data_IF_110786625393
#
_entry.id   IF_110786625393
#
_cell.length_a   1.000
_cell.length_b   1.000
_cell.length_c   1.000
_cell.angle_alpha   90.00
_cell.angle_beta   90.00
_cell.angle_gamma   90.00
#
_symmetry.space_group_name_H-M   'P 1'
#
loop_
_entity.id
_entity.type
_entity.pdbx_description
1 polymer ?
#
# COMPACT_ATOMS: atom_id res chain seq x y z
N UNK A 1 24.60 4.71 -24.50
CA UNK A 1 24.32 5.13 -23.57
C UNK A 1 24.15 4.39 -22.59
N UNK A 2 25.60 4.91 -21.77
CA UNK A 2 25.98 4.13 -20.36
C UNK A 2 25.34 4.07 -19.68
N UNK A 3 24.41 3.67 -18.90
CA UNK A 3 23.80 3.10 -17.59
C UNK A 3 25.19 2.42 -16.99
N UNK A 4 25.07 3.05 -15.79
CA UNK A 4 26.62 2.69 -15.23
C UNK A 4 26.16 1.36 -14.24
N UNK A 5 25.61 0.64 -14.77
CA UNK A 5 25.24 -0.92 -14.15
C UNK A 5 26.70 -1.62 -13.98
N UNK A 6 27.41 -0.94 -12.59
CA UNK A 6 28.15 -1.62 -12.40
C UNK A 6 27.75 -3.21 -11.16
N UNK A 7 27.64 -4.78 -12.11
CA UNK A 7 27.78 -6.11 -11.58
C UNK A 7 29.09 -6.04 -11.09
N UNK A 8 28.83 -6.71 -10.04
CA UNK A 8 30.23 -7.36 -9.30
C UNK A 8 29.92 -8.68 -8.65
N UNK A 9 31.18 -9.53 -8.69
CA UNK A 9 30.60 -11.00 -8.23
C UNK A 9 30.65 -11.53 -7.21
N UNK A 10 29.70 -12.35 -6.80
CA UNK A 10 29.00 -12.58 -5.53
C UNK A 10 27.40 -11.44 -5.78
N UNK A 11 27.05 -10.14 -6.49
CA UNK A 11 25.53 -9.20 -6.11
C UNK A 11 24.79 -10.27 -6.15
N UNK A 12 23.91 -10.09 -5.17
CA UNK A 12 22.17 -10.31 -4.87
C UNK A 12 21.37 -10.20 -6.09
N UNK A 13 20.41 -10.86 -6.20
CA UNK A 13 19.77 -10.66 -7.66
C UNK A 13 18.40 -9.38 -6.59
N UNK A 14 18.01 -9.33 -5.42
CA UNK A 14 17.94 -7.79 -4.57
C UNK A 14 18.15 -6.94 -5.55
N UNK A 15 20.04 -6.92 -5.09
CA UNK A 15 20.33 -5.54 -5.59
C UNK A 15 20.34 -5.41 -6.81
N UNK A 16 20.13 -6.42 -7.72
CA UNK A 16 20.36 -6.28 -8.93
C UNK A 16 19.10 -5.74 -9.46
N UNK A 17 17.73 -5.62 -8.90
CA UNK A 17 16.81 -5.63 -8.89
C UNK A 17 16.44 -3.95 -8.45
N UNK A 18 17.07 -3.59 -7.65
CA UNK A 18 16.98 -2.49 -6.63
C UNK A 18 18.25 -1.39 -8.07
N UNK A 19 19.26 -1.81 -8.58
CA UNK A 19 19.92 -1.02 -9.74
C UNK A 19 19.37 -1.03 -10.84
N UNK A 20 18.33 -2.12 -11.49
CA UNK A 20 17.28 -1.53 -12.62
C UNK A 20 16.53 -0.35 -12.44
N UNK A 21 15.67 -0.57 -11.01
CA UNK A 21 14.60 0.49 -10.79
C UNK A 21 15.66 1.73 -10.94
N UNK A 22 16.72 2.03 -10.45
CA UNK A 22 16.99 3.55 -9.82
C UNK A 22 17.97 4.12 -11.65
N UNK A 23 18.43 2.63 -12.42
CA UNK A 23 18.74 2.99 -13.34
C UNK A 23 17.79 3.17 -14.51
N UNK A 24 16.26 2.39 -14.37
CA UNK A 24 15.00 3.25 -15.35
C UNK A 24 14.44 4.38 -14.34
N UNK A 25 14.69 5.05 -13.61
CA UNK A 25 14.47 6.19 -12.43
C UNK A 25 15.42 7.01 -13.17
N UNK A 26 16.30 7.22 -13.03
CA UNK A 26 17.52 8.29 -13.72
C UNK A 26 17.10 8.77 -15.10
N UNK A 27 16.35 7.57 -15.90
CA UNK A 27 16.01 8.15 -17.24
C UNK A 27 15.09 8.73 -17.40
N UNK A 28 14.37 9.20 -16.69
CA UNK A 28 12.98 10.21 -16.50
C UNK A 28 13.37 11.38 -16.78
N UNK A 29 13.33 12.02 -17.88
CA UNK A 29 13.11 13.31 -18.27
C UNK A 29 12.19 14.18 -18.91
N UNK A 30 12.58 14.72 -19.73
CA UNK A 30 11.03 15.52 -20.59
C UNK A 30 11.15 14.64 -21.69
N UNK A 31 12.36 14.42 -22.51
CA UNK A 31 12.21 13.43 -23.29
C UNK A 31 11.97 11.98 -23.54
N UNK A 32 12.02 11.85 -22.31
CA UNK A 32 11.83 10.02 -22.28
C UNK A 32 10.97 9.98 -20.89
N UNK A 33 9.49 10.91 -20.73
CA UNK A 33 8.51 10.54 -19.62
C UNK A 33 7.86 9.37 -19.44
N UNK A 34 8.10 8.31 -20.41
CA UNK A 34 7.52 7.12 -20.17
C UNK A 34 8.36 5.98 -19.33
N UNK A 35 9.70 6.20 -19.17
CA UNK A 35 10.64 5.89 -18.14
C UNK A 35 10.06 5.27 -16.83
N UNK A 36 9.20 6.52 -16.59
CA UNK A 36 8.57 6.18 -15.07
C UNK A 36 7.20 5.16 -14.98
N UNK A 37 6.72 4.50 -15.91
CA UNK A 37 5.69 3.41 -16.35
C UNK A 37 6.75 2.42 -16.25
N UNK A 38 8.60 2.58 -16.46
CA UNK A 38 9.01 1.54 -16.63
C UNK A 38 9.51 0.71 -15.00
N UNK A 39 10.40 2.38 -14.73
CA UNK A 39 10.62 2.01 -13.12
C UNK A 39 9.59 1.33 -12.26
N UNK A 40 8.27 2.00 -12.57
CA UNK A 40 7.03 1.87 -11.42
C UNK A 40 6.91 0.25 -11.93
N UNK A 41 6.81 -0.46 -12.83
CA UNK A 41 6.86 -1.94 -12.99
C UNK A 41 7.72 -3.05 -12.60
N UNK A 42 8.95 -2.36 -12.54
CA UNK A 42 10.52 -3.08 -11.78
C UNK A 42 9.81 -2.84 -10.79
N UNK A 43 9.92 -1.70 -9.78
CA UNK A 43 9.14 -1.89 -8.66
C UNK A 43 8.30 -2.77 -8.10
N UNK A 44 7.07 -2.42 -8.70
CA UNK A 44 5.87 -3.24 -8.92
C UNK A 44 6.38 -5.33 -8.83
N UNK A 45 7.30 -5.36 -9.54
CA UNK A 45 8.08 -6.91 -9.86
C UNK A 45 8.62 -6.78 -8.91
N UNK A 46 9.50 -6.38 -8.25
CA UNK A 46 10.42 -6.30 -6.51
C UNK A 46 9.29 -6.29 -5.66
N UNK A 47 8.50 -5.69 -5.16
CA UNK A 47 7.24 -5.56 -4.25
C UNK A 47 6.62 -6.98 -4.69
N UNK A 48 6.11 -7.37 -5.56
CA UNK A 48 4.92 -8.86 -5.97
C UNK A 48 5.89 -9.75 -5.32
N UNK A 49 7.49 -10.24 -5.69
CA UNK A 49 8.26 -10.86 -5.60
C UNK A 49 8.27 -11.14 -4.12
N UNK A 50 8.87 -9.89 -3.37
CA UNK A 50 9.16 -9.97 -2.09
C UNK A 50 7.33 -10.85 -1.51
N UNK A 51 6.17 -10.48 -1.60
CA UNK A 51 5.14 -10.37 -0.63
C UNK A 51 5.07 -11.93 -1.34
N UNK A 52 5.05 -12.44 -2.26
CA UNK A 52 4.48 -13.76 -2.88
C UNK A 52 5.42 -15.00 -2.93
N UNK A 53 6.57 -14.22 -3.39
CA UNK A 53 7.84 -15.21 -3.71
C UNK A 53 7.97 -15.49 -5.43
N UNK A 54 6.74 -14.85 -5.87
CA UNK A 54 6.50 -15.02 -7.17
C UNK A 54 5.98 -13.88 -8.09
N UNK A 55 6.34 -13.71 -8.85
CA UNK A 55 5.88 -12.02 -10.16
C UNK A 55 4.77 -12.51 -10.07
N UNK A 56 4.01 -13.70 -10.88
CA UNK A 56 2.72 -14.25 -10.91
C UNK A 56 1.94 -14.53 -10.23
N UNK A 57 2.44 -15.48 -8.89
CA UNK A 57 1.35 -15.85 -8.03
C UNK A 57 0.60 -14.63 -7.11
N UNK A 58 -0.42 -14.48 -7.35
CA UNK A 58 -1.42 -14.15 -6.11
C UNK A 58 -2.23 -14.87 -5.36
N UNK A 59 -2.02 -14.84 -3.92
CA UNK A 59 -2.68 -14.95 -3.21
C UNK A 59 -4.26 -15.11 -3.20
N UNK A 60 -5.51 -15.42 -2.69
CA UNK A 60 -6.41 -15.10 -2.71
C UNK A 60 -6.51 -13.91 -1.67
N UNK A 61 -7.84 -12.90 -1.62
CA UNK A 61 -8.64 -11.97 -0.79
C UNK A 61 -8.14 -12.43 0.76
N UNK A 62 -8.31 -13.96 1.16
CA UNK A 62 -8.97 -14.36 1.83
C UNK A 62 -7.60 -15.59 2.21
N UNK A 63 -7.02 -15.61 1.88
CA UNK A 63 -5.53 -16.00 1.92
C UNK A 63 -4.43 -15.26 2.65
N UNK A 64 -4.54 -14.30 2.02
CA UNK A 64 -3.87 -12.76 2.06
C UNK A 64 -4.09 -12.08 3.46
N UNK A 65 -5.27 -11.90 3.46
CA UNK A 65 -6.34 -11.54 4.58
C UNK A 65 -5.29 -12.13 6.08
N UNK A 66 -5.69 -13.52 5.86
CA UNK A 66 -5.56 -14.53 6.67
C UNK A 66 -4.22 -13.91 7.43
N UNK A 67 -3.22 -14.55 6.14
CA UNK A 67 -1.57 -14.34 6.81
C UNK A 67 -1.07 -13.51 7.13
N UNK A 68 -1.94 -11.81 7.18
CA UNK A 68 -1.58 -10.51 7.25
C UNK A 68 -1.95 -10.55 8.95
N UNK A 69 -3.15 -10.86 9.25
CA UNK A 69 -4.02 -11.50 10.59
C UNK A 69 -2.82 -12.32 11.86
N UNK A 70 -2.90 -13.08 11.01
CA UNK A 70 -1.95 -14.01 11.69
C UNK A 70 -0.17 -13.61 12.07
N UNK A 71 0.23 -12.35 11.12
CA UNK A 71 1.74 -11.66 11.27
C UNK A 71 0.90 -11.11 12.30
N UNK A 72 -0.03 -10.01 12.78
CA UNK A 72 -0.44 -9.17 13.50
C UNK A 72 -0.43 -8.26 12.61
N UNK A 73 -0.32 -7.62 11.68
CA UNK A 73 -0.19 -6.39 11.24
C UNK A 73 -1.07 -6.14 10.35
N UNK A 74 -2.53 -6.97 9.88
CA UNK A 74 -3.81 -6.87 9.61
C UNK A 74 -4.74 -6.93 11.48
N UNK A 75 -5.67 -6.40 11.64
CA UNK A 75 -6.80 -6.59 12.94
C UNK A 75 -7.22 -7.62 12.00
N UNK A 76 -7.67 -8.77 13.11
CA UNK A 76 -8.99 -9.97 13.08
C UNK A 76 -9.89 -9.84 12.68
N UNK A 77 -10.68 -8.32 13.64
CA UNK A 77 -11.65 -8.45 13.51
C UNK A 77 -12.46 -8.56 11.77
N UNK A 78 -12.10 -8.38 10.57
CA UNK A 78 -11.88 -8.24 9.56
C UNK A 78 -12.28 -9.55 8.88
N UNK A 79 -11.85 -10.99 9.84
CA UNK A 79 -12.31 -12.18 9.45
C UNK A 79 -13.45 -12.59 10.05
N UNK A 80 -13.81 -11.72 11.23
CA UNK A 80 -15.22 -12.11 11.81
C UNK A 80 -16.05 -11.28 11.21
N UNK A 81 -16.13 -10.33 10.17
CA UNK A 81 -17.11 -9.54 9.89
C UNK A 81 -17.59 -9.77 8.18
N UNK A 82 -16.51 -10.65 7.59
CA UNK A 82 -16.74 -11.08 6.40
C UNK A 82 -17.19 -13.03 6.45
N UNK A 83 -18.31 -13.26 5.65
CA UNK A 83 -18.16 -15.10 5.51
C UNK A 83 -17.08 -15.14 4.17
N UNK A 84 -17.23 -16.43 4.21
CA UNK A 84 -15.90 -16.85 3.57
C UNK A 84 -16.46 -16.81 1.77
N UNK A 85 -18.01 -16.77 1.96
CA UNK A 85 -18.70 -16.34 0.65
C UNK A 85 -18.44 -14.75 -0.10
N UNK A 86 -18.36 -14.02 0.98
CA UNK A 86 -18.51 -12.86 0.71
C UNK A 86 -16.64 -12.64 0.39
N UNK A 87 -15.76 -12.84 0.51
CA UNK A 87 -14.25 -13.03 0.26
C UNK A 87 -14.16 -13.15 -1.11
N UNK A 88 -14.57 -14.44 -1.24
CA UNK A 88 -15.29 -14.92 -2.80
C UNK A 88 -15.29 -13.77 -3.72
N UNK A 89 -17.01 -12.90 -3.41
CA UNK A 89 -16.92 -12.02 -3.76
C UNK A 89 -16.03 -10.65 -3.80
N UNK A 90 -15.23 -11.04 -2.82
CA UNK A 90 -14.10 -9.70 -2.71
C UNK A 90 -13.52 -9.64 -3.35
N UNK A 91 -12.79 -11.54 -3.53
CA UNK A 91 -11.56 -11.87 -4.48
C UNK A 91 -12.31 -11.41 -5.93
N UNK A 92 -13.97 -11.19 -6.66
CA UNK A 92 -14.24 -11.16 -7.88
C UNK A 92 -13.83 -9.59 -8.00
N UNK A 93 -14.20 -9.04 -7.23
CA UNK A 93 -13.82 -7.30 -7.06
C UNK A 93 -12.28 -6.54 -7.96
N UNK A 94 -11.24 -7.06 -6.89
CA UNK A 94 -10.00 -7.13 -6.63
C UNK A 94 -9.32 -7.57 -8.38
N UNK A 95 -8.11 -6.06 -9.12
CA UNK A 95 -7.68 -6.52 -10.00
C UNK A 95 -6.67 -5.83 -10.34
N UNK A 96 -5.58 -6.72 -10.15
CA UNK A 96 -4.04 -6.73 -9.97
C UNK A 96 -3.75 -5.66 -11.10
N UNK A 97 -4.23 -5.73 -12.49
CA UNK A 97 -3.76 -4.76 -13.34
C UNK A 97 -3.55 -3.42 -13.14
N UNK A 98 -4.94 -3.09 -12.44
CA UNK A 98 -5.35 -1.48 -11.96
C UNK A 98 -3.48 -0.83 -11.44
N UNK A 99 -2.51 -1.92 -10.32
CA UNK A 99 -0.96 -0.75 -10.27
C UNK A 99 0.14 -0.61 -11.06
N UNK A 100 -1.03 -1.16 -13.24
CA UNK A 100 0.42 -0.78 -13.82
C UNK A 100 -0.26 1.06 -14.22
N UNK A 101 -1.22 1.54 -13.54
CA UNK A 101 -1.54 2.81 -13.84
C UNK A 101 -0.29 3.76 -12.75
N UNK A 102 0.05 3.26 -11.75
CA UNK A 102 1.29 3.90 -11.16
C UNK A 102 2.49 4.27 -11.73
N UNK A 103 2.27 5.69 -11.54
CA UNK A 103 3.55 5.77 -11.97
C UNK A 103 5.16 6.14 -10.88
N UNK A 104 6.23 6.04 -11.15
CA UNK A 104 7.39 5.79 -10.48
C UNK A 104 7.21 6.37 -9.02
N UNK A 105 7.19 7.76 -9.02
CA UNK A 105 6.93 8.52 -7.83
C UNK A 105 5.97 8.04 -7.03
N UNK A 106 4.42 7.98 -7.89
CA UNK A 106 3.21 7.49 -6.60
C UNK A 106 3.37 6.09 -6.26
N UNK A 107 4.14 5.11 -7.08
CA UNK A 107 3.93 3.73 -6.23
C UNK A 107 4.95 3.85 -5.26
N UNK A 108 5.85 4.39 -5.72
CA UNK A 108 7.30 4.87 -4.49
C UNK A 108 6.67 5.33 -3.07
N UNK A 109 5.88 6.49 -3.24
CA UNK A 109 5.07 7.25 -2.02
C UNK A 109 4.02 5.75 -0.95
N UNK A 110 3.39 4.91 -2.42
CA UNK A 110 2.60 3.80 -1.92
C UNK A 110 3.20 3.31 -0.82
N UNK A 111 4.28 2.29 -1.89
CA UNK A 111 5.47 1.37 -0.87
C UNK A 111 6.17 1.97 0.76
N UNK A 112 6.64 2.99 0.74
CA UNK A 112 7.17 3.66 1.59
C UNK A 112 6.71 4.09 2.62
N UNK A 113 4.99 4.38 2.21
CA UNK A 113 4.81 5.44 3.21
C UNK A 113 2.98 4.62 3.73
N UNK A 114 2.43 3.97 2.89
CA UNK A 114 0.77 3.66 3.05
C UNK A 114 0.64 1.63 2.98
N UNK A 115 1.23 1.10 2.38
CA UNK A 115 1.43 -0.30 2.65
C UNK A 115 1.88 -0.94 3.99
N UNK A 116 1.52 -1.70 4.06
CA UNK A 116 1.91 -2.22 5.53
C UNK A 116 2.83 -2.90 5.48
N UNK A 117 3.98 -2.67 6.16
CA UNK A 117 5.71 -3.09 6.30
C UNK A 117 6.02 -2.78 7.77
N UNK A 118 6.90 -4.22 7.43
CA UNK A 118 8.45 -3.98 9.10
C UNK A 118 8.85 -2.85 9.04
N UNK A 119 8.77 -1.53 9.60
CA UNK A 119 9.69 -0.54 9.62
C UNK A 119 11.22 -1.43 10.05
N UNK A 120 11.40 -1.92 10.61
CA UNK A 120 12.92 -1.94 11.24
C UNK A 120 13.29 -3.06 10.25
N UNK A 121 12.92 -3.88 9.30
CA UNK A 121 13.44 -4.90 8.37
C UNK A 121 12.79 -4.25 6.68
N UNK A 122 12.04 -3.36 6.82
CA UNK A 122 11.57 -2.95 5.40
C UNK A 122 10.79 -3.58 4.81
N UNK A 123 10.29 -5.19 5.23
CA UNK A 123 9.45 -5.90 4.67
C UNK A 123 8.18 -5.49 4.45
N UNK A 124 7.61 -5.67 3.26
CA UNK A 124 6.15 -5.27 2.99
C UNK A 124 5.28 -6.80 2.94
N UNK A 125 4.02 -6.37 3.05
CA UNK A 125 3.24 -7.54 3.56
C UNK A 125 1.78 -7.28 2.45
N UNK A 126 1.57 -6.70 1.72
CA UNK A 126 0.79 -5.86 0.62
C UNK A 126 1.41 -5.53 -0.26
N UNK A 127 0.40 -6.10 -1.19
CA UNK A 127 0.22 -5.07 -2.65
C UNK A 127 -0.99 -3.75 -2.86
N UNK A 128 -0.83 -2.96 -3.52
CA UNK A 128 -1.25 -1.29 -3.60
C UNK A 128 -3.32 -2.49 -3.66
N UNK A 129 -3.35 -3.22 -4.26
CA UNK A 129 -4.87 -3.46 -4.81
C UNK A 129 -5.48 -4.16 -3.66
N UNK A 130 -4.54 -4.93 -2.61
CA UNK A 130 -5.03 -5.67 -1.54
C UNK A 130 -5.34 -4.57 -0.56
N UNK A 131 -4.47 -3.16 -0.22
CA UNK A 131 -4.91 -2.09 0.41
C UNK A 131 -6.13 -1.55 -0.04
N UNK A 132 -6.21 -1.31 -1.16
CA UNK A 132 -7.13 -0.45 -1.32
C UNK A 132 -8.37 -1.54 -1.40
N UNK A 133 -9.02 -2.50 -1.48
CA UNK A 133 -9.30 -3.58 -1.80
C UNK A 133 -10.10 -3.26 -0.04
N UNK A 134 -9.36 -3.93 1.17
CA UNK A 134 -9.00 -3.92 2.05
C UNK A 134 -9.32 -2.81 3.26
N UNK A 135 -9.12 -1.35 2.61
CA UNK A 135 -9.39 -0.33 3.09
C UNK A 135 -11.02 -0.25 2.82
N UNK A 136 -11.11 -0.36 1.68
CA UNK A 136 -13.05 -0.26 1.07
C UNK A 136 -13.90 -1.49 2.22
N UNK A 137 -13.05 -3.07 2.28
CA UNK A 137 -14.03 -3.82 3.19
C UNK A 137 -14.54 -3.30 4.55
N UNK A 138 -12.66 -2.82 5.02
CA UNK A 138 -12.78 -2.45 6.23
C UNK A 138 -14.11 -0.98 6.75
N UNK A 139 -14.03 0.21 5.76
CA UNK A 139 -15.04 1.10 5.75
C UNK A 139 -16.15 0.81 6.18
N UNK A 140 -16.90 -0.29 5.49
CA UNK A 140 -18.39 -0.49 4.80
C UNK A 140 -18.68 -1.87 5.48
N UNK A 141 -17.54 -2.56 6.16
CA UNK A 141 -17.98 -3.39 7.39
C UNK A 141 -19.43 -3.99 8.04
N UNK A 142 -19.48 -2.32 8.94
CA UNK A 142 -20.79 -2.39 9.33
C UNK A 142 -22.17 -1.89 8.30
N UNK A 143 -21.96 -1.81 7.51
CA UNK A 143 -23.53 -1.45 6.53
C UNK A 143 -23.57 -2.79 6.52
N UNK A 144 -25.23 -2.54 6.14
CA UNK A 144 -26.32 -3.64 5.84
C UNK A 144 -25.72 -4.59 4.66
N UNK A 145 -25.37 -6.14 5.14
CA UNK A 145 -24.80 -7.33 4.41
C UNK A 145 -25.20 -7.36 3.23
N UNK A 146 -26.82 -6.99 3.11
CA UNK A 146 -27.48 -7.04 1.35
C UNK A 146 -26.70 -6.24 0.52
N UNK A 147 -26.13 -4.88 1.32
CA UNK A 147 -25.86 -3.70 0.22
C UNK A 147 -24.03 -3.31 0.49
N UNK A 148 -23.49 -3.47 1.63
CA UNK A 148 -21.91 -3.78 1.67
C UNK A 148 -21.11 -3.55 0.42
N UNK A 149 -21.64 -5.19 0.27
CA UNK A 149 -20.40 -5.53 -0.92
C UNK A 149 -20.64 -4.52 -2.17
N UNK A 150 -22.23 -3.89 -2.42
CA UNK A 150 -21.92 -2.97 -3.40
C UNK A 150 -20.75 -1.46 -3.48
N UNK A 151 -21.67 -1.36 -2.34
CA UNK A 151 -20.66 -0.25 -1.43
C UNK A 151 -18.87 -0.19 -1.26
N UNK A 152 -18.48 -1.49 -1.17
CA UNK A 152 -17.29 -1.76 -1.03
C UNK A 152 -16.58 -1.72 -2.63
N UNK A 153 -17.23 -2.37 -3.54
CA UNK A 153 -17.05 -2.22 -4.78
C UNK A 153 -16.91 -0.91 -5.43
N UNK A 154 -17.60 -0.58 -5.19
CA UNK A 154 -17.72 1.25 -5.92
C UNK A 154 -16.31 1.81 -5.66
N UNK A 155 -16.73 1.79 -4.30
CA UNK A 155 -15.25 2.83 -3.31
C UNK A 155 -13.81 2.02 -3.67
N UNK A 156 -14.12 0.91 -3.87
CA UNK A 156 -12.41 -0.08 -4.61
C UNK A 156 -12.16 0.18 -6.26
N UNK A 157 -13.68 0.46 -7.27
CA UNK A 157 -13.33 0.90 -8.24
C UNK A 157 -12.88 2.46 -8.25
N UNK A 158 -13.00 3.28 -7.17
CA UNK A 158 -12.96 4.53 -7.27
C UNK A 158 -11.70 4.44 -6.84
N UNK A 159 -10.93 4.55 -5.87
CA UNK A 159 -9.64 4.60 -5.03
C UNK A 159 -8.63 4.41 -6.11
N UNK A 160 -8.92 3.07 -6.51
CA UNK A 160 -7.95 2.25 -6.93
C UNK A 160 -7.74 2.16 -8.53
N UNK A 161 -8.31 3.38 -9.21
CA UNK A 161 -8.08 3.73 -10.68
C UNK A 161 -7.89 5.17 -10.54
N UNK A 162 -7.88 5.88 -9.21
CA UNK A 162 -7.12 6.86 -9.04
C UNK A 162 -8.40 8.53 -9.28
N UNK A 163 -9.56 8.24 -9.07
CA UNK A 163 -10.76 9.01 -9.29
C UNK A 163 -10.68 9.75 -8.15
N UNK A 164 -10.85 9.50 -6.70
CA UNK A 164 -10.49 10.06 -5.38
C UNK A 164 -9.58 9.75 -5.03
N UNK A 165 -9.08 10.59 -3.96
CA UNK A 165 -7.61 10.07 -3.27
C UNK A 165 -8.26 10.19 -1.92
N UNK A 166 -7.53 9.29 -0.49
CA UNK A 166 -8.04 9.16 0.72
C UNK A 166 -7.34 9.82 1.38
N UNK A 167 -7.40 10.41 2.53
CA UNK A 167 -6.40 10.79 3.63
C UNK A 167 -5.30 9.67 4.17
N UNK A 168 -3.98 10.07 4.32
CA UNK A 168 -2.95 9.75 5.36
C UNK A 168 -2.84 8.41 5.84
N UNK A 169 -4.09 8.84 7.27
CA UNK A 169 -4.05 7.96 8.52
C UNK A 169 -5.09 7.00 7.81
N UNK A 170 -5.87 6.86 7.01
CA UNK A 170 -7.28 5.62 6.09
C UNK A 170 -6.39 4.99 5.57
N UNK A 171 -5.41 5.39 4.41
CA UNK A 171 -4.58 4.45 3.37
C UNK A 171 -3.40 3.69 4.58
N UNK A 172 -2.92 4.66 5.99
CA UNK A 172 -1.79 3.65 6.65
C UNK A 172 -2.93 2.78 7.37
N UNK A 173 -3.64 3.09 7.83
CA UNK A 173 -4.43 3.03 9.38
C UNK A 173 -5.76 1.70 9.47
N UNK A 174 -6.51 2.50 8.66
CA UNK A 174 -8.07 1.90 8.70
C UNK A 174 -8.43 0.22 8.73
N UNK A 175 -7.33 -0.43 8.24
CA UNK A 175 -6.91 -2.03 7.94
C UNK A 175 -6.06 -2.87 9.20
N UNK A 176 -5.70 -2.06 9.90
CA UNK A 176 -4.58 -2.19 10.92
C UNK A 176 -5.19 -2.34 11.79
N UNK A 177 -4.37 -2.79 13.31
CA UNK A 177 -4.40 -2.62 14.88
C UNK A 177 -4.41 -1.00 14.91
N UNK A 178 -3.75 -0.46 14.51
CA UNK A 178 -3.47 1.17 14.51
C UNK A 178 -4.72 1.87 14.04
N UNK A 179 -5.66 1.98 14.94
CA UNK A 179 -6.82 3.23 14.90
C UNK A 179 -6.70 4.57 15.38
N UNK A 180 -5.78 4.80 14.61
CA UNK A 180 -5.16 6.38 14.95
C UNK A 180 -5.80 6.79 13.18
N UNK A 181 -6.63 7.91 13.33
CA UNK A 181 -7.45 8.30 12.01
C UNK A 181 -6.97 9.94 11.66
N UNK A 182 -6.03 10.37 13.03
CA UNK A 182 -5.83 11.74 13.04
C UNK A 182 -4.34 12.15 12.71
N UNK A 183 -4.27 12.77 11.51
CA UNK A 183 -2.94 13.45 10.96
C UNK A 183 -2.37 14.68 11.86
N UNK A 184 -2.97 15.16 12.11
CA UNK A 184 -3.01 16.86 12.64
C UNK A 184 -3.38 16.75 14.09
N UNK A 185 -2.54 17.00 15.00
CA UNK A 185 -2.83 17.85 16.40
C UNK A 185 -2.76 19.27 16.28
N UNK A 186 -3.76 19.98 17.09
CA UNK A 186 -3.54 21.47 17.19
C UNK A 186 -3.86 21.32 19.14
N UNK A 187 -2.83 22.20 19.40
CA UNK A 187 -2.02 23.04 20.92
C UNK A 187 -2.43 24.09 20.46
N UNK A 188 -2.99 24.34 21.43
CA UNK A 188 -3.40 25.81 22.03
C UNK A 188 -2.24 26.35 22.93
N UNK A 189 -1.51 27.45 22.68
CA UNK A 189 -0.50 28.11 23.17
C UNK A 189 -1.35 29.33 23.64
N UNK A 190 -0.94 29.93 24.89
CA UNK A 190 -0.91 30.91 25.71
C UNK A 190 0.69 32.48 25.55
N UNK A 191 0.14 33.01 25.48
CA UNK A 191 1.50 33.49 25.61
C UNK A 191 2.20 33.37 27.05
N UNK A 192 2.67 32.57 27.33
CA UNK A 192 3.71 32.41 28.36
C UNK A 192 4.53 31.50 28.16
N UNK A 193 5.68 31.55 29.16
CA UNK A 193 6.91 30.38 29.17
C UNK A 193 6.15 28.85 29.47
N UNK A 194 5.52 29.20 30.28
CA UNK A 194 5.27 27.66 30.79
C UNK A 194 4.21 27.29 29.74
N UNK A 195 3.20 28.05 29.29
CA UNK A 195 2.11 27.43 28.04
C UNK A 195 3.16 27.16 26.60
N UNK A 196 3.86 27.94 26.37
CA UNK A 196 5.03 27.56 25.55
C UNK A 196 5.70 26.29 25.42
N UNK A 197 6.43 26.25 26.75
CA UNK A 197 6.82 25.30 27.45
C UNK A 197 6.49 23.76 27.34
N UNK A 198 5.22 24.27 27.43
CA UNK A 198 3.72 22.81 27.80
C UNK A 198 3.88 22.28 26.40
N UNK A 199 3.29 23.32 25.89
CA UNK A 199 3.11 22.60 24.21
C UNK A 199 4.45 21.91 23.53
N UNK A 200 5.24 22.26 23.98
CA UNK A 200 6.60 21.54 23.02
C UNK A 200 6.45 20.25 24.01
N UNK A 201 6.07 20.16 24.82
CA UNK A 201 5.95 18.57 25.94
C UNK A 201 5.31 17.63 25.51
N UNK A 202 4.19 18.15 25.14
CA UNK A 202 2.87 17.83 24.59
C UNK A 202 2.55 16.75 23.17
#
# INVERSE_FOLDING_TARGET
>A
MQSGIQFYDGITTAEIQEILIRSASDLIDLDHPNYQFVAARLLLFALRKQINGRIHDTLTVYEHTKNCVEKGVYDSEILDLYTKEEFDKLESFIDHHRDYLFTYAGLRQVVDKYLVQDRSTGAQYETPQFMYLLIAATIFSKYPKETRLDYVKKYYDAISRHKINIPTPIMAGVRTPLRQYASCVLVDVDDSLDSIFSSDMA
#
